data_IF_828200190659
#
_entry.id   IF_828200190659
#
_cell.length_a   1.000
_cell.length_b   1.000
_cell.length_c   1.000
_cell.angle_alpha   90.00
_cell.angle_beta   90.00
_cell.angle_gamma   90.00
#
_symmetry.space_group_name_H-M   'P 1'
#
loop_
_entity.id
_entity.type
_entity.pdbx_description
1 polymer ?
#
# COMPACT_ATOMS: atom_id res chain seq x y z
N UNK A 1 21.00 4.50 0.99
CA UNK A 1 20.37 4.02 -0.16
C UNK A 1 18.86 4.58 -0.29
N UNK A 2 18.30 4.96 0.76
CA UNK A 2 16.60 5.33 1.17
C UNK A 2 17.07 7.33 1.05
N UNK A 3 18.01 7.79 1.32
CA UNK A 3 18.48 9.55 0.92
C UNK A 3 18.61 9.62 -0.61
N UNK A 4 19.10 8.35 -1.25
CA UNK A 4 18.76 8.56 -2.76
C UNK A 4 17.37 8.58 -3.13
N UNK A 5 16.63 7.39 -2.54
CA UNK A 5 15.26 7.24 -3.41
C UNK A 5 14.60 8.65 -2.95
N UNK A 6 14.64 9.15 -1.93
CA UNK A 6 13.95 10.04 -1.46
C UNK A 6 14.34 11.41 -2.57
N UNK A 7 15.30 11.77 -2.84
CA UNK A 7 16.18 12.80 -3.40
C UNK A 7 15.95 12.25 -5.01
N UNK A 8 15.29 11.06 -5.46
CA UNK A 8 15.11 11.09 -6.63
C UNK A 8 13.13 11.25 -6.81
N UNK A 9 12.89 11.25 -5.86
CA UNK A 9 10.98 10.87 -5.96
C UNK A 9 11.06 12.82 -5.58
N UNK A 10 11.94 13.16 -4.81
CA UNK A 10 11.43 15.17 -4.91
C UNK A 10 12.10 15.24 -6.06
N UNK A 11 12.94 15.26 -6.91
CA UNK A 11 12.98 15.96 -8.35
C UNK A 11 11.83 15.76 -9.59
N UNK A 12 11.58 14.08 -9.31
CA UNK A 12 10.41 13.63 -9.79
C UNK A 12 9.15 14.56 -9.77
N UNK A 13 8.86 14.98 -8.64
CA UNK A 13 7.96 15.81 -8.15
C UNK A 13 7.95 16.89 -7.57
N UNK A 14 8.49 17.97 -7.81
CA UNK A 14 9.06 19.80 -7.76
C UNK A 14 8.20 20.23 -6.58
N UNK A 15 6.57 19.81 -6.84
CA UNK A 15 5.96 20.70 -6.29
C UNK A 15 5.16 20.08 -5.44
N UNK A 16 5.50 18.74 -4.69
CA UNK A 16 4.89 18.00 -4.24
C UNK A 16 5.55 17.98 -2.50
N UNK A 17 5.02 18.09 -0.96
CA UNK A 17 5.44 18.51 0.24
C UNK A 17 5.85 17.47 0.75
N UNK A 18 7.27 17.86 1.15
CA UNK A 18 8.21 16.73 1.57
C UNK A 18 7.78 15.58 2.38
N UNK A 19 6.12 16.16 3.22
CA UNK A 19 5.64 15.22 4.16
C UNK A 19 5.00 13.93 3.27
N UNK A 20 4.55 14.33 2.14
CA UNK A 20 3.67 13.42 1.23
C UNK A 20 4.60 12.63 0.39
N UNK A 21 5.78 13.21 -0.17
CA UNK A 21 6.80 12.41 -0.95
C UNK A 21 7.52 11.11 0.20
N UNK A 22 6.89 11.30 1.56
CA UNK A 22 8.12 10.70 2.82
C UNK A 22 7.34 9.75 2.54
N UNK A 23 5.54 9.94 3.24
CA UNK A 23 4.98 8.86 3.22
C UNK A 23 4.51 8.17 1.83
N UNK A 24 4.58 8.80 1.14
CA UNK A 24 4.77 7.62 -0.39
C UNK A 24 5.79 6.87 0.22
N UNK A 25 6.89 7.34 0.12
CA UNK A 25 8.30 6.44 0.23
C UNK A 25 8.02 5.45 1.21
N UNK A 26 7.51 5.44 2.54
CA UNK A 26 7.41 4.57 3.64
C UNK A 26 5.99 3.59 3.02
N UNK A 27 5.31 4.32 2.06
CA UNK A 27 4.19 3.49 1.67
C UNK A 27 4.96 2.21 1.35
N UNK A 28 5.45 2.56 0.18
CA UNK A 28 6.13 1.53 -1.35
C UNK A 28 7.34 1.03 0.24
N UNK A 29 7.90 1.27 0.71
CA UNK A 29 8.75 0.37 1.44
C UNK A 29 7.97 -0.51 2.55
N UNK A 30 7.00 -0.23 2.82
CA UNK A 30 5.65 -1.09 3.78
C UNK A 30 5.34 -2.46 2.84
N UNK A 31 5.16 -1.82 1.45
CA UNK A 31 4.05 -2.74 0.58
C UNK A 31 5.11 -3.75 0.13
N UNK A 32 6.09 -3.52 -0.24
CA UNK A 32 7.23 -4.13 -0.61
C UNK A 32 8.20 -5.35 0.42
N UNK A 33 7.16 -5.13 1.48
CA UNK A 33 7.74 -6.23 2.78
C UNK A 33 9.18 -5.57 3.05
N UNK A 34 9.85 -4.03 2.71
CA UNK A 34 11.18 -3.64 3.31
C UNK A 34 11.26 -3.35 4.67
N UNK A 35 10.29 -2.64 5.11
CA UNK A 35 9.60 -2.76 6.25
C UNK A 35 8.38 -3.72 7.00
N UNK A 36 8.13 -4.79 7.32
CA UNK A 36 8.09 -5.90 7.69
C UNK A 36 6.91 -5.30 8.90
N UNK A 37 5.56 -6.10 8.50
CA UNK A 37 4.84 -5.56 9.49
C UNK A 37 4.77 -5.92 10.85
N UNK A 38 3.88 -5.05 11.69
CA UNK A 38 4.68 -5.36 13.35
C UNK A 38 5.93 -4.40 13.75
N UNK A 39 6.62 -3.78 12.63
CA UNK A 39 7.67 -3.11 12.27
C UNK A 39 7.78 -1.24 13.60
N UNK A 40 8.05 -1.10 14.29
CA UNK A 40 7.91 0.16 14.94
C UNK A 40 8.81 0.90 14.34
N UNK A 41 7.95 2.31 14.15
CA UNK A 41 8.43 3.34 13.26
C UNK A 41 9.12 4.48 14.19
N UNK A 42 10.43 4.46 13.87
CA UNK A 42 10.95 5.48 14.95
C UNK A 42 11.84 6.47 13.53
N UNK A 43 11.01 7.82 14.66
CA UNK A 43 10.69 9.20 13.54
C UNK A 43 12.05 9.56 13.58
N UNK A 44 13.00 9.46 14.61
CA UNK A 44 14.61 9.99 14.94
C UNK A 44 15.39 8.99 13.95
N UNK A 45 15.38 7.87 13.47
CA UNK A 45 15.97 6.71 12.76
C UNK A 45 15.87 7.04 11.23
N UNK A 46 14.47 7.32 11.15
CA UNK A 46 14.00 7.56 9.93
C UNK A 46 14.51 9.19 9.50
N UNK A 47 14.19 9.94 10.19
CA UNK A 47 14.66 11.26 9.68
C UNK A 47 16.22 11.35 9.53
N UNK A 48 16.97 10.56 10.62
CA UNK A 48 18.76 10.87 9.75
C UNK A 48 18.58 9.96 8.54
N UNK A 49 18.24 8.77 8.49
CA UNK A 49 18.09 7.54 7.73
C UNK A 49 18.14 8.27 6.44
N UNK A 50 17.11 9.51 6.17
CA UNK A 50 16.62 10.26 5.04
C UNK A 50 17.64 11.40 5.17
N UNK A 51 17.90 12.08 6.08
CA UNK A 51 18.87 13.36 5.98
C UNK A 51 18.05 14.27 6.16
N UNK A 52 16.87 14.20 6.88
CA UNK A 52 15.79 15.23 6.66
C UNK A 52 15.26 16.20 8.09
N UNK A 53 14.60 16.62 8.74
CA UNK A 53 13.60 17.23 9.70
C UNK A 53 13.12 15.88 10.21
N UNK A 54 12.91 16.18 11.61
CA UNK A 54 11.78 15.26 11.95
C UNK A 54 10.44 15.51 12.00
N UNK A 55 9.81 16.82 11.78
CA UNK A 55 8.46 17.20 11.36
C UNK A 55 7.70 16.90 10.13
N UNK A 56 8.59 16.61 8.83
CA UNK A 56 7.65 15.47 8.06
C UNK A 56 8.28 14.35 7.78
N UNK A 57 8.60 13.38 8.79
CA UNK A 57 8.58 12.16 9.12
C UNK A 57 7.44 12.08 9.74
N UNK A 58 7.43 12.72 11.25
CA UNK A 58 6.32 12.22 11.52
C UNK A 58 4.70 12.73 11.14
N UNK A 59 4.48 14.14 10.12
CA UNK A 59 3.56 14.06 9.19
C UNK A 59 3.23 12.78 8.86
N UNK A 60 4.51 12.51 8.12
CA UNK A 60 4.26 11.34 6.87
C UNK A 60 3.80 10.23 7.68
N UNK A 61 4.38 9.77 8.93
CA UNK A 61 3.59 8.74 9.64
C UNK A 61 2.23 8.72 10.16
N UNK A 62 1.96 10.20 10.49
CA UNK A 62 0.42 10.50 11.02
C UNK A 62 -0.53 10.54 9.70
N UNK A 63 0.10 10.87 8.48
CA UNK A 63 -1.03 10.25 7.55
C UNK A 63 -1.25 9.11 6.94
N UNK A 64 0.17 8.33 7.43
CA UNK A 64 0.14 6.48 6.93
C UNK A 64 -1.10 6.25 7.93
N UNK A 65 -1.11 6.64 9.45
CA UNK A 65 -2.16 6.12 10.20
C UNK A 65 -3.36 6.45 10.27
N UNK A 66 -3.57 7.73 9.53
CA UNK A 66 -5.05 8.04 9.20
C UNK A 66 -5.36 6.97 8.10
N UNK A 67 -4.80 6.44 7.06
CA UNK A 67 -5.26 5.09 6.26
C UNK A 67 -4.89 4.36 6.69
N UNK A 68 -4.41 3.97 7.49
CA UNK A 68 -4.55 2.76 8.54
C UNK A 68 -3.51 1.88 8.20
N UNK A 69 -2.32 2.41 7.42
CA UNK A 69 -1.06 1.43 6.86
C UNK A 69 -0.02 1.34 8.81
N UNK A 70 -0.38 2.28 9.59
CA UNK A 70 -0.15 2.59 10.37
C UNK A 70 -0.95 2.51 11.91
N UNK A 71 -0.49 1.97 13.07
CA UNK A 71 -1.23 1.72 14.13
C UNK A 71 -0.31 2.11 15.35
N UNK A 72 -1.13 2.37 16.74
CA UNK A 72 -0.94 2.51 17.93
C UNK A 72 -1.41 1.43 18.85
N UNK A 73 -0.74 0.84 19.79
CA UNK A 73 -1.27 -0.45 20.61
C UNK A 73 -1.36 0.45 21.90
N UNK A 74 -2.45 -0.14 22.48
CA UNK A 74 -2.62 0.19 23.81
C UNK A 74 -1.70 0.02 24.85
N UNK A 75 -1.07 0.94 25.75
CA UNK A 75 0.31 0.42 26.22
C UNK A 75 1.59 0.74 25.93
N UNK A 76 1.41 1.01 24.91
CA UNK A 76 3.03 0.77 23.53
C UNK A 76 3.23 2.63 23.46
N UNK A 77 4.11 2.96 23.19
CA UNK A 77 4.62 4.21 23.13
C UNK A 77 5.12 4.29 21.79
N UNK A 78 4.82 4.82 20.75
CA UNK A 78 4.81 4.80 19.11
C UNK A 78 4.00 4.08 17.75
N UNK A 79 4.54 4.21 16.75
CA UNK A 79 3.78 4.14 15.45
C UNK A 79 4.07 2.72 14.95
N UNK A 80 3.11 1.91 14.83
CA UNK A 80 4.01 0.77 14.58
C UNK A 80 3.40 0.09 12.60
N UNK A 81 3.57 -0.47 12.06
CA UNK A 81 3.22 -0.86 10.87
C UNK A 81 1.99 -1.89 10.86
N UNK A 82 1.15 -1.89 10.64
CA UNK A 82 0.10 -2.94 10.34
C UNK A 82 0.37 -4.34 10.65
N UNK A 83 -0.11 -4.96 11.19
CA UNK A 83 -0.35 -6.35 11.01
C UNK A 83 -1.20 -7.08 10.99
N UNK A 84 -1.52 -7.76 10.55
CA UNK A 84 -2.56 -8.54 9.72
C UNK A 84 -2.72 -9.86 9.90
N UNK A 85 -3.86 -10.66 10.95
CA UNK A 85 -3.40 -11.65 11.31
C UNK A 85 -4.61 -12.38 10.02
N UNK A 86 -4.35 -13.71 10.32
CA UNK A 86 -5.53 -14.81 9.63
C UNK A 86 -6.51 -14.61 9.31
N UNK A 87 -7.64 -14.26 10.37
CA UNK A 87 -8.87 -13.72 10.45
C UNK A 87 -9.36 -12.55 10.27
N UNK A 88 -8.29 -11.67 10.52
CA UNK A 88 -8.79 -9.99 9.85
C UNK A 88 -8.39 -10.23 7.70
N UNK A 89 -7.34 -10.74 7.73
CA UNK A 89 -7.86 -11.62 5.85
C UNK A 89 -8.85 -11.75 5.70
N UNK A 90 -9.33 -13.02 6.58
CA UNK A 90 -10.60 -13.72 5.92
C UNK A 90 -11.99 -13.02 6.22
N UNK A 91 -11.76 -12.11 7.01
CA UNK A 91 -12.67 -11.22 7.72
C UNK A 91 -12.98 -10.00 6.40
N UNK A 92 -11.68 -9.61 5.39
CA UNK A 92 -11.65 -8.62 4.54
C UNK A 92 -11.80 -8.96 3.52
N UNK A 93 -11.62 -10.29 3.46
CA UNK A 93 -11.94 -11.31 1.77
C UNK A 93 -13.23 -11.46 1.53
N UNK A 94 -14.15 -11.71 2.49
CA UNK A 94 -15.56 -11.76 2.72
C UNK A 94 -15.73 -10.13 2.49
N UNK A 95 -15.16 -9.58 2.79
CA UNK A 95 -16.38 -8.35 2.53
C UNK A 95 -15.81 -7.88 1.01
N UNK A 96 -14.66 -8.19 0.22
CA UNK A 96 -14.70 -7.83 -0.93
C UNK A 96 -15.09 -8.97 -2.08
N UNK A 97 -15.67 -10.63 -1.17
CA UNK A 97 -16.27 -11.06 -2.16
C UNK A 97 -17.68 -10.87 -2.52
N UNK A 98 -18.41 -10.25 -1.52
CA UNK A 98 -19.62 -9.34 -1.50
C UNK A 98 -20.07 -8.41 -2.54
N UNK A 99 -19.32 -7.50 -1.83
CA UNK A 99 -18.61 -6.26 -3.23
C UNK A 99 -18.60 -6.72 -4.66
N UNK A 100 -17.82 -7.47 -4.84
CA UNK A 100 -17.25 -7.82 -6.15
C UNK A 100 -18.38 -8.45 -6.68
N UNK A 101 -19.12 -9.69 -5.91
CA UNK A 101 -19.96 -10.44 -6.54
C UNK A 101 -20.84 -9.44 -7.08
N UNK A 102 -21.69 -8.31 -6.43
CA UNK A 102 -22.65 -7.79 -6.92
C UNK A 102 -22.31 -6.89 -7.41
N UNK A 103 -21.03 -6.42 -8.05
CA UNK A 103 -20.44 -5.80 -8.81
C UNK A 103 -20.58 -6.01 -9.81
N UNK A 104 -19.67 -7.75 -10.36
CA UNK A 104 -20.41 -8.40 -11.44
C UNK A 104 -21.84 -8.89 -11.51
N UNK A 105 -22.48 -8.85 -10.78
CA UNK A 105 -24.23 -9.32 -11.53
C UNK A 105 -24.54 -8.27 -11.74
N UNK A 106 -24.12 -7.01 -11.62
CA UNK A 106 -24.62 -5.31 -12.44
C UNK A 106 -23.95 -5.05 -13.51
N UNK A 107 -22.90 -5.42 -13.41
CA UNK A 107 -22.28 -5.37 -14.77
C UNK A 107 -22.46 -6.46 -15.46
N UNK A 108 -23.09 -7.90 -15.36
CA UNK A 108 -23.49 -8.87 -16.45
C UNK A 108 -24.62 -8.28 -17.42
N UNK A 109 -25.39 -7.28 -16.82
CA UNK A 109 -26.53 -6.75 -17.27
C UNK A 109 -26.37 -5.39 -18.48
N UNK A 110 -25.46 -5.11 -18.02
CA UNK A 110 -24.92 -3.88 -19.18
C UNK A 110 -23.90 -3.89 -19.91
N UNK A 111 -23.04 -5.17 -19.93
CA UNK A 111 -21.86 -4.94 -20.44
C UNK A 111 -21.99 -5.69 -21.78
N UNK A 112 -21.37 -4.91 -22.78
CA UNK A 112 -21.44 -5.08 -24.58
C UNK A 112 -20.74 -6.28 -24.67
N UNK A 113 -20.70 -7.33 -25.86
CA UNK A 113 -19.79 -8.76 -26.76
C UNK A 113 -18.32 -7.72 -26.68
N UNK A 114 -18.12 -6.44 -27.03
CA UNK A 114 -16.52 -6.81 -27.18
C UNK A 114 -16.40 -6.04 -26.05
N UNK A 115 -16.63 -5.72 -24.49
CA UNK A 115 -15.84 -5.50 -23.54
C UNK A 115 -15.70 -6.68 -22.83
N UNK A 116 -16.94 -7.43 -22.90
CA UNK A 116 -16.88 -9.26 -22.91
C UNK A 116 -15.91 -9.75 -22.87
N UNK A 117 -15.12 -9.56 -24.28
CA UNK A 117 -14.17 -10.48 -24.98
C UNK A 117 -13.08 -9.97 -24.36
N UNK A 118 -12.72 -8.71 -23.84
CA UNK A 118 -11.89 -8.14 -23.68
C UNK A 118 -11.22 -8.36 -22.06
N UNK A 119 -12.77 -8.26 -21.29
CA UNK A 119 -12.66 -8.91 -20.06
C UNK A 119 -12.07 -10.38 -19.60
N UNK A 120 -12.35 -11.39 -20.74
CA UNK A 120 -11.93 -12.57 -20.91
C UNK A 120 -10.69 -13.34 -21.11
N UNK A 121 -10.64 -12.20 -21.93
CA UNK A 121 -8.96 -12.14 -22.50
C UNK A 121 -7.66 -11.98 -21.48
N UNK A 122 -8.23 -11.13 -20.54
CA UNK A 122 -7.59 -10.22 -19.10
C UNK A 122 -7.53 -11.50 -18.17
N UNK A 123 -9.14 -12.21 -17.90
CA UNK A 123 -9.14 -13.10 -17.04
C UNK A 123 -8.37 -14.19 -17.19
N UNK A 124 -8.18 -14.58 -18.84
CA UNK A 124 -7.11 -15.66 -19.21
C UNK A 124 -5.54 -15.09 -19.09
N UNK A 125 -5.58 -14.24 -19.42
CA UNK A 125 -4.09 -13.50 -19.17
C UNK A 125 -3.82 -13.74 -17.53
N UNK A 126 -4.31 -13.39 -16.95
CA UNK A 126 -4.00 -13.31 -15.14
C UNK A 126 -3.63 -14.75 -14.52
N UNK A 127 -4.93 -15.56 -15.15
CA UNK A 127 -5.24 -17.01 -14.81
C UNK A 127 -3.08 -17.59 -15.15
N UNK A 128 -3.17 -17.77 -16.34
CA UNK A 128 -1.73 -17.81 -16.85
C UNK A 128 -0.29 -17.45 -15.93
N UNK A 129 -0.66 -15.91 -15.45
CA UNK A 129 0.43 -15.33 -14.92
C UNK A 129 0.50 -15.64 -13.72
N UNK A 130 -0.79 -15.98 -12.71
CA UNK A 130 -0.32 -16.88 -11.34
C UNK A 130 -0.36 -18.04 -11.42
N UNK A 131 -0.68 -19.08 -12.64
CA UNK A 131 0.34 -20.43 -13.04
C UNK A 131 1.60 -20.37 -12.90
N UNK A 132 1.87 -19.30 -13.38
CA UNK A 132 3.94 -19.22 -13.85
C UNK A 132 4.23 -18.36 -12.43
N UNK A 133 3.53 -18.04 -11.84
CA UNK A 133 4.33 -17.55 -10.47
C UNK A 133 5.03 -16.14 -10.41
N UNK A 134 4.07 -15.54 -12.05
CA UNK A 134 4.59 -14.02 -12.35
C UNK A 134 4.05 -12.81 -11.39
N UNK A 135 4.14 -12.73 -10.55
CA UNK A 135 3.93 -11.56 -9.65
C UNK A 135 4.00 -10.09 -10.15
N UNK A 136 4.97 -9.76 -11.17
CA UNK A 136 5.38 -8.65 -11.63
C UNK A 136 5.04 -8.37 -13.06
N UNK A 137 3.85 -9.36 -13.51
CA UNK A 137 3.01 -9.30 -14.81
C UNK A 137 2.06 -8.14 -15.16
#
# INVERSE_FOLDING_TARGET
MEQFKLKQIMNENPDAKLRDLVAQLLYDEIINLKINPGTKLNVNQLAASLGISRTPVAEAIAKLSDIGFVVQHPGQSGSFVLELNLQDMISLYRVRTAIESEAASICAHVVDDDTLRELSALAEAFKDSVIRRDIDG
#
